data_IF_739146806299
#
_entry.id   IF_739146806299
#
_cell.length_a   1.000
_cell.length_b   1.000
_cell.length_c   1.000
_cell.angle_alpha   90.00
_cell.angle_beta   90.00
_cell.angle_gamma   90.00
#
_symmetry.space_group_name_H-M   'P 1'
#
loop_
_entity.id
_entity.type
_entity.pdbx_description
1 polymer ?
#
# COMPACT_ATOMS: atom_id res chain seq x y z
N UNK A 1 16.78 -16.29 -0.01
CA UNK A 1 15.00 -16.32 -0.39
C UNK A 1 14.58 -15.10 -0.67
N UNK A 2 13.99 -15.85 -1.84
CA UNK A 2 13.55 -13.91 -2.83
C UNK A 2 12.69 -12.85 -2.37
N UNK A 3 13.37 -12.25 -2.48
CA UNK A 3 12.20 -10.60 -1.71
C UNK A 3 11.17 -10.20 -2.53
N UNK A 4 10.86 -10.97 -3.59
CA UNK A 4 9.18 -10.90 -3.88
C UNK A 4 8.30 -12.00 -3.38
N UNK A 5 9.14 -12.58 -2.20
CA UNK A 5 7.78 -13.20 -1.40
C UNK A 5 6.53 -11.92 -0.45
N UNK A 6 7.84 -11.38 0.56
CA UNK A 6 7.71 -10.78 1.27
C UNK A 6 6.91 -9.10 0.50
N UNK A 7 7.70 -8.97 -0.13
CA UNK A 7 6.53 -7.47 -1.16
C UNK A 7 5.32 -7.96 -1.71
N UNK A 8 5.32 -9.29 -2.07
CA UNK A 8 3.83 -10.13 -2.48
C UNK A 8 3.07 -9.58 -1.68
N UNK A 9 3.12 -10.61 -0.37
CA UNK A 9 2.37 -10.58 1.03
C UNK A 9 2.36 -9.37 1.54
N UNK A 10 3.16 -7.94 1.47
CA UNK A 10 2.79 -6.71 1.58
C UNK A 10 1.87 -5.91 0.12
N UNK A 11 1.80 -6.67 -0.54
CA UNK A 11 0.79 -6.26 -1.44
C UNK A 11 -0.56 -6.38 -2.09
N UNK A 12 -0.44 -7.92 -1.39
CA UNK A 12 -1.77 -8.64 -1.23
C UNK A 12 -2.71 -8.35 -0.39
N UNK A 13 -1.80 -8.37 1.03
CA UNK A 13 -2.56 -7.84 2.41
C UNK A 13 -2.70 -6.54 2.49
N UNK A 14 -2.25 -5.21 1.42
CA UNK A 14 -2.51 -3.93 1.24
C UNK A 14 -3.70 -4.09 -0.10
N UNK A 15 -3.86 -4.68 -1.01
CA UNK A 15 -5.47 -4.92 -1.52
C UNK A 15 -6.31 -5.04 -0.59
N UNK A 16 -6.07 -6.34 -0.12
CA UNK A 16 -7.18 -6.37 1.44
C UNK A 16 -8.06 -5.34 1.68
N UNK A 17 -7.03 -4.54 2.47
CA UNK A 17 -7.03 -3.89 3.01
C UNK A 17 -7.66 -2.75 2.50
N UNK A 18 -7.46 -2.10 1.19
CA UNK A 18 -8.11 -1.21 0.08
C UNK A 18 -9.66 -1.49 -0.18
N UNK A 19 -9.36 -2.75 -0.36
CA UNK A 19 -10.53 -3.13 -0.90
C UNK A 19 -11.85 -3.33 -0.28
N UNK A 20 -11.56 -3.96 1.14
CA UNK A 20 -12.45 -3.36 2.82
C UNK A 20 -12.89 -2.26 3.02
N UNK A 21 -11.40 -0.80 2.68
CA UNK A 21 -11.83 0.22 2.87
C UNK A 21 -12.87 1.07 1.30
N UNK A 22 -12.20 0.57 0.41
CA UNK A 22 -13.15 0.82 -1.02
C UNK A 22 -15.05 0.83 -0.69
N UNK A 23 -15.14 -1.13 -0.08
CA UNK A 23 -16.55 -1.16 0.03
C UNK A 23 -16.94 -0.24 0.97
N UNK A 24 -16.27 -0.15 2.01
CA UNK A 24 -16.55 1.01 2.94
C UNK A 24 -17.05 2.34 2.89
N UNK A 25 -16.40 3.20 2.10
CA UNK A 25 -15.85 4.85 2.16
C UNK A 25 -16.32 5.00 0.50
N UNK A 26 -16.20 3.76 -0.58
CA UNK A 26 -16.73 4.08 -1.86
C UNK A 26 -16.06 5.32 -2.35
N UNK A 27 -15.00 5.57 -2.04
CA UNK A 27 -14.09 6.43 -2.31
C UNK A 27 -12.53 6.08 -2.66
N UNK A 28 -12.60 6.30 -3.67
CA UNK A 28 -11.09 5.82 -3.87
C UNK A 28 -9.86 6.66 -3.50
N UNK A 29 -10.04 7.71 -3.34
CA UNK A 29 -8.82 8.86 -2.77
C UNK A 29 -8.75 8.66 -1.38
N UNK A 30 -9.94 8.72 -0.47
CA UNK A 30 -9.86 8.34 0.66
C UNK A 30 -9.39 6.86 0.81
N UNK A 31 -9.24 5.46 0.13
CA UNK A 31 -8.95 4.18 0.70
C UNK A 31 -7.61 4.40 0.04
N UNK A 32 -7.08 5.03 -0.54
CA UNK A 32 -5.53 4.95 -1.18
C UNK A 32 -4.84 5.91 -0.03
N UNK A 33 -5.59 7.18 0.52
CA UNK A 33 -4.71 7.59 1.35
C UNK A 33 -4.53 7.18 2.72
N UNK A 34 -5.66 6.12 3.75
CA UNK A 34 -5.56 4.91 4.48
C UNK A 34 -4.58 4.25 4.42
N UNK A 35 -4.76 3.71 2.96
CA UNK A 35 -3.68 2.71 2.44
C UNK A 35 -1.81 2.91 2.43
N UNK A 36 -1.69 4.32 2.64
CA UNK A 36 -0.72 5.42 2.57
C UNK A 36 -0.23 5.62 3.64
N UNK A 37 -1.16 6.11 4.89
CA UNK A 37 -0.96 6.16 6.22
C UNK A 37 -0.46 4.50 6.90
N UNK A 38 -1.24 3.06 6.60
CA UNK A 38 -0.84 2.25 6.63
C UNK A 38 0.41 1.73 6.48
N UNK A 39 0.97 1.80 5.19
CA UNK A 39 2.43 1.81 4.53
C UNK A 39 3.32 2.86 5.74
N UNK A 40 3.04 3.96 6.59
CA UNK A 40 3.75 4.74 7.04
C UNK A 40 4.03 3.97 8.44
N UNK A 41 2.84 3.45 9.11
CA UNK A 41 2.82 3.06 9.82
C UNK A 41 3.49 1.85 9.94
N UNK A 42 3.30 0.60 9.42
CA UNK A 42 4.23 -0.70 8.97
C UNK A 42 5.89 -0.19 8.99
N UNK A 43 6.29 0.62 8.19
CA UNK A 43 7.47 0.83 7.73
C UNK A 43 7.98 1.21 9.35
N UNK A 44 7.68 2.46 10.08
CA UNK A 44 7.61 3.25 11.23
C UNK A 44 8.25 1.70 12.58
N UNK A 45 7.00 1.14 12.54
CA UNK A 45 7.01 0.09 13.05
C UNK A 45 8.19 -0.92 12.75
N UNK A 46 8.63 -1.20 11.71
CA UNK A 46 10.02 -1.86 11.31
C UNK A 46 11.44 -1.24 11.73
N UNK A 47 11.19 -0.56 11.98
CA UNK A 47 13.00 0.23 12.69
C UNK A 47 12.18 -0.21 14.30
N UNK A 48 11.15 0.12 14.49
CA UNK A 48 11.53 -0.76 16.13
C UNK A 48 11.52 -2.14 16.17
N UNK A 49 11.23 -3.28 15.35
CA UNK A 49 11.27 -4.27 15.86
C UNK A 49 12.79 -5.07 15.36
N UNK A 50 13.07 -4.07 14.22
CA UNK A 50 15.10 -3.93 14.03
C UNK A 50 15.27 -5.68 13.69
N UNK A 51 16.54 -5.82 13.25
CA UNK A 51 16.84 -7.20 12.95
C UNK A 51 16.75 -7.59 11.14
N UNK A 52 16.32 -9.09 11.08
CA UNK A 52 15.82 -9.70 10.06
C UNK A 52 14.19 -9.60 10.12
N UNK A 53 13.27 -9.65 11.02
CA UNK A 53 12.42 -8.82 11.14
C UNK A 53 11.60 -7.51 10.68
N UNK A 54 12.45 -7.25 11.26
CA UNK A 54 12.75 -5.30 10.28
C UNK A 54 12.69 -5.09 9.13
N UNK A 55 13.80 -5.70 8.80
CA UNK A 55 14.11 -5.90 7.44
C UNK A 55 12.71 -6.29 6.56
N UNK A 56 12.07 -7.37 6.92
CA UNK A 56 11.34 -8.31 6.21
C UNK A 56 9.75 -7.56 6.02
N UNK A 57 9.43 -6.30 7.21
CA UNK A 57 8.92 -5.43 7.64
C UNK A 57 8.53 -4.53 6.64
N UNK A 58 9.97 -4.23 6.17
CA UNK A 58 10.07 -3.28 5.63
C UNK A 58 10.15 -3.08 4.15
N UNK A 59 10.08 -4.53 3.94
CA UNK A 59 9.75 -4.85 2.19
C UNK A 59 8.70 -5.36 2.18
N UNK A 60 7.82 -5.58 3.52
CA UNK A 60 6.12 -5.70 3.14
C UNK A 60 5.51 -4.20 3.04
N UNK A 61 6.13 -3.70 3.73
CA UNK A 61 5.66 -2.02 4.01
C UNK A 61 5.77 -1.48 2.29
N UNK A 62 6.92 -1.75 1.50
CA UNK A 62 7.16 -1.38 0.16
C UNK A 62 6.05 -2.11 -1.34
N UNK A 63 5.46 -3.12 -0.36
CA UNK A 63 4.32 -3.51 -1.47
C UNK A 63 2.95 -2.93 -1.20
N UNK A 64 3.04 -2.00 0.26
CA UNK A 64 2.06 -1.72 0.29
C UNK A 64 2.24 0.02 -0.65
N UNK A 65 3.12 0.59 -0.47
CA UNK A 65 4.02 1.62 -1.15
C UNK A 65 3.70 1.72 -2.50
N UNK A 66 3.91 0.58 -3.28
CA UNK A 66 3.69 0.49 -4.62
C UNK A 66 2.03 0.35 -5.21
N UNK A 67 1.02 -0.52 -4.32
CA UNK A 67 -0.78 -0.42 -4.41
C UNK A 67 -0.92 0.54 -4.29
N UNK A 68 -0.04 1.65 -3.23
CA UNK A 68 -0.95 2.75 -3.17
C UNK A 68 -0.82 3.83 -4.48
N UNK A 69 0.41 3.70 -5.20
CA UNK A 69 0.96 4.65 -5.83
C UNK A 69 0.12 3.46 -7.39
N UNK A 70 0.22 2.82 -8.02
CA UNK A 70 -0.24 2.39 -8.48
C UNK A 70 -2.10 3.01 -8.83
N UNK A 71 -2.87 3.07 -7.63
CA UNK A 71 -4.04 3.51 -7.14
C UNK A 71 -3.92 4.90 -7.20
N UNK A 72 -3.08 5.93 -7.42
CA UNK A 72 -3.02 7.42 -7.41
C UNK A 72 -3.04 7.62 -8.83
N UNK A 73 -1.99 6.70 -9.91
CA UNK A 73 -1.86 6.67 -10.93
C UNK A 73 -2.63 6.58 -11.70
N UNK A 74 -3.76 5.40 -11.09
CA UNK A 74 -4.88 5.07 -11.90
C UNK A 74 -5.53 6.45 -12.10
N UNK A 75 -5.84 7.09 -10.62
CA UNK A 75 -6.83 8.19 -10.60
C UNK A 75 -6.28 9.26 -11.29
N UNK A 76 -5.40 9.61 -11.24
CA UNK A 76 -4.78 10.55 -12.38
C UNK A 76 -5.05 10.46 -13.85
N UNK A 77 -5.29 9.34 -14.15
CA UNK A 77 -5.08 8.52 -15.39
C UNK A 77 -6.39 9.29 -15.98
N UNK A 78 -7.12 8.66 -15.41
CA UNK A 78 -9.12 8.84 -15.25
C UNK A 78 -9.25 10.33 -14.85
N UNK A 79 -8.82 11.12 -14.25
CA UNK A 79 -9.13 12.65 -14.03
C UNK A 79 -8.84 13.52 -15.45
N UNK A 80 -7.53 12.98 -16.21
CA UNK A 80 -7.11 13.67 -17.11
C UNK A 80 -7.66 13.42 -18.21
N UNK A 81 -8.32 12.48 -18.26
CA UNK A 81 -9.12 11.72 -19.79
C UNK A 81 -10.64 12.48 -19.70
N UNK A 82 -11.14 12.92 -18.34
CA UNK A 82 -12.74 13.03 -18.08
C UNK A 82 -12.59 14.47 -18.17
N UNK A 83 -11.38 15.37 -17.56
CA UNK A 83 -10.82 16.83 -17.43
C UNK A 83 -10.48 17.37 -19.19
N UNK A 84 -10.91 16.48 -20.01
CA UNK A 84 -10.77 16.84 -21.65
C UNK A 84 -12.47 17.48 -21.93
#
# INVERSE_FOLDING_TARGET
>A
MDIFIPVGIGFVSNLVIFGIFMLIMKDLKKAANISLVSFGIVFLASFVIGGWGGMGTAVISSGMLLLSISVYLYIFIISFILNK
#
